data_IF_889963105763
#
_entry.id   IF_889963105763
#
_cell.length_a   1.000
_cell.length_b   1.000
_cell.length_c   1.000
_cell.angle_alpha   90.00
_cell.angle_beta   90.00
_cell.angle_gamma   90.00
#
_symmetry.space_group_name_H-M   'P 1'
#
loop_
_entity.id
_entity.type
_entity.pdbx_description
1 polymer ?
#
# COMPACT_ATOMS: atom_id res chain seq x y z
N UNK A 1 0.13 37.45 20.78
CA UNK A 1 0.34 36.66 19.93
C UNK A 1 -0.61 36.77 18.72
N UNK A 2 -1.58 37.54 18.24
CA UNK A 2 -2.46 38.25 17.90
C UNK A 2 -2.12 38.81 16.28
N UNK A 3 -0.95 39.53 15.85
CA UNK A 3 -0.79 40.36 15.03
C UNK A 3 -0.54 39.15 13.58
N UNK A 4 0.74 38.35 14.02
CA UNK A 4 1.56 37.91 12.88
C UNK A 4 0.40 36.86 12.21
N UNK A 5 -0.64 36.06 13.00
CA UNK A 5 -1.67 35.16 12.37
C UNK A 5 -2.47 35.83 11.61
N UNK A 6 -2.93 36.87 12.08
CA UNK A 6 -3.81 37.70 11.01
C UNK A 6 -3.06 38.32 9.89
N UNK A 7 -1.62 39.00 9.83
CA UNK A 7 -1.10 38.98 8.53
C UNK A 7 -0.78 38.03 8.33
N UNK A 8 -0.52 36.74 8.46
CA UNK A 8 -0.16 35.31 7.79
C UNK A 8 -1.57 34.77 7.06
N UNK A 9 -2.73 35.18 7.52
CA UNK A 9 -4.06 34.64 6.74
C UNK A 9 -4.10 35.96 6.04
N UNK A 10 -4.39 37.22 6.06
CA UNK A 10 -4.32 38.37 4.87
C UNK A 10 -3.03 38.29 3.72
N UNK A 11 -1.84 37.81 3.74
CA UNK A 11 -0.92 37.07 3.07
C UNK A 11 -1.44 35.66 2.30
N UNK A 12 -1.74 34.85 3.02
CA UNK A 12 -2.29 33.88 2.22
C UNK A 12 -3.38 33.60 1.29
N UNK A 13 -4.69 34.53 1.45
CA UNK A 13 -5.37 35.13 0.58
C UNK A 13 -5.30 36.27 -0.42
N UNK A 14 -3.71 36.64 -0.11
CA UNK A 14 -3.82 37.50 -1.40
C UNK A 14 -2.55 36.11 -2.32
N UNK A 15 -1.45 35.82 -1.89
CA UNK A 15 -0.70 34.62 -3.06
C UNK A 15 -0.27 33.26 -1.81
N UNK A 16 -0.32 32.67 -1.59
CA UNK A 16 -0.21 31.13 -0.81
C UNK A 16 1.37 30.79 -1.31
N UNK A 17 1.21 30.41 -2.81
CA UNK A 17 2.78 30.24 -3.24
C UNK A 17 4.14 31.22 -2.85
N UNK A 18 3.45 32.70 -2.87
CA UNK A 18 4.11 33.65 -2.45
C UNK A 18 4.35 33.85 -0.99
N UNK A 19 3.79 33.82 -0.14
CA UNK A 19 3.68 33.43 1.27
C UNK A 19 4.39 32.22 1.82
N UNK A 20 4.26 30.89 1.19
CA UNK A 20 4.87 29.63 0.84
C UNK A 20 6.39 29.90 1.66
N UNK A 21 6.76 30.77 -0.08
CA UNK A 21 7.82 31.09 -0.41
C UNK A 21 8.65 31.94 0.48
N UNK A 22 8.05 32.80 1.31
CA UNK A 22 7.97 33.81 2.46
C UNK A 22 8.14 33.16 3.69
N UNK A 23 7.62 32.36 3.98
CA UNK A 23 7.79 31.40 5.22
C UNK A 23 9.08 30.55 5.10
N UNK A 24 9.57 29.97 3.74
CA UNK A 24 10.61 28.87 3.26
C UNK A 24 12.01 29.65 3.76
N UNK A 25 11.55 30.90 2.95
CA UNK A 25 12.77 32.13 2.59
C UNK A 25 13.13 32.20 4.23
N UNK A 26 12.22 32.06 5.28
CA UNK A 26 12.36 32.49 6.48
C UNK A 26 12.63 31.35 7.49
N UNK A 27 12.86 30.47 7.23
CA UNK A 27 12.36 29.36 8.08
C UNK A 27 13.51 29.00 8.88
N UNK A 28 14.57 29.80 8.96
CA UNK A 28 15.51 29.45 10.17
C UNK A 28 15.35 30.65 11.53
N UNK A 29 14.06 31.33 11.24
CA UNK A 29 13.65 32.44 12.27
C UNK A 29 12.74 31.74 12.96
N UNK A 30 11.81 30.48 12.48
CA UNK A 30 10.52 29.97 13.43
C UNK A 30 10.92 28.61 13.46
N UNK A 31 10.44 28.52 14.71
CA UNK A 31 10.07 26.76 15.13
C UNK A 31 9.14 26.34 13.88
N UNK A 32 9.43 25.38 13.70
CA UNK A 32 8.62 24.53 12.56
C UNK A 32 7.07 24.32 13.24
N UNK A 33 7.21 23.79 14.30
CA UNK A 33 5.85 23.12 15.21
C UNK A 33 5.19 24.35 15.24
N UNK A 34 5.18 25.92 15.68
CA UNK A 34 4.33 27.06 15.85
C UNK A 34 3.66 27.34 14.36
N UNK A 35 4.66 26.91 13.35
CA UNK A 35 4.50 27.56 11.69
C UNK A 35 3.32 26.30 11.24
N UNK A 36 3.22 25.48 11.85
CA UNK A 36 2.72 23.92 11.71
C UNK A 36 0.94 23.84 12.77
N UNK A 37 1.48 24.58 13.24
CA UNK A 37 0.20 25.05 14.29
C UNK A 37 -0.87 26.36 14.05
N UNK A 38 0.04 27.33 13.62
CA UNK A 38 -0.40 28.67 12.68
C UNK A 38 -1.21 27.86 11.12
N UNK A 39 -1.06 26.80 10.50
CA UNK A 39 -1.56 26.53 9.43
C UNK A 39 -2.38 25.57 9.60
N UNK A 40 -2.48 25.34 10.80
CA UNK A 40 -3.63 23.93 11.17
C UNK A 40 -5.08 23.79 10.16
N UNK A 41 -5.72 25.15 9.81
CA UNK A 41 -6.90 25.82 9.64
C UNK A 41 -6.30 25.31 7.61
N UNK A 42 -5.62 25.17 7.25
CA UNK A 42 -4.82 25.12 6.08
C UNK A 42 -3.72 23.98 5.74
N UNK A 43 -4.82 22.68 5.83
CA UNK A 43 -3.98 21.60 5.56
C UNK A 43 -2.59 21.12 4.50
N UNK A 44 -3.37 21.97 3.29
CA UNK A 44 -2.89 22.09 2.24
C UNK A 44 -1.15 22.42 1.87
N UNK A 45 -1.46 23.74 2.91
CA UNK A 45 -0.34 24.33 3.05
C UNK A 45 0.84 24.05 4.36
N UNK A 46 0.15 23.19 5.28
CA UNK A 46 0.53 23.02 6.01
C UNK A 46 1.60 21.81 5.30
N UNK A 47 1.04 20.72 4.23
CA UNK A 47 1.75 19.54 3.69
C UNK A 47 2.83 20.26 2.46
N UNK A 48 2.74 21.47 1.55
CA UNK A 48 3.66 22.70 1.28
C UNK A 48 4.92 22.67 1.74
N UNK A 49 4.17 23.37 2.97
CA UNK A 49 5.49 23.79 4.19
C UNK A 49 6.50 22.35 4.51
N UNK A 50 5.80 21.60 4.19
CA UNK A 50 6.85 20.30 4.94
C UNK A 50 7.13 19.36 3.92
N UNK A 51 6.89 19.36 2.94
CA UNK A 51 7.75 18.70 1.40
C UNK A 51 8.69 19.57 1.30
N UNK A 52 8.53 21.28 1.62
CA UNK A 52 9.79 21.90 1.31
C UNK A 52 11.13 21.84 2.25
N UNK A 53 10.77 21.39 3.66
CA UNK A 53 11.52 20.82 4.47
C UNK A 53 11.62 19.68 4.25
N UNK A 54 11.40 18.64 3.72
CA UNK A 54 12.00 17.82 3.09
C UNK A 54 12.81 17.26 2.06
N UNK A 55 12.59 18.23 1.44
CA UNK A 55 13.48 18.58 -0.18
C UNK A 55 15.22 18.75 0.06
N UNK A 56 15.15 19.51 1.73
CA UNK A 56 16.38 19.63 2.07
C UNK A 56 17.28 18.91 2.98
N UNK A 57 16.06 18.20 2.89
CA UNK A 57 16.51 16.76 4.17
C UNK A 57 16.43 17.19 5.33
N UNK A 58 15.67 18.16 5.77
CA UNK A 58 15.17 19.18 6.80
C UNK A 58 13.65 18.27 7.44
N UNK A 59 13.28 18.50 8.81
CA UNK A 59 12.02 17.73 9.41
C UNK A 59 11.65 17.03 9.56
N UNK A 60 12.33 15.50 9.75
CA UNK A 60 12.32 13.88 9.99
C UNK A 60 11.62 13.91 11.13
N UNK A 61 11.62 14.77 11.98
CA UNK A 61 10.83 14.29 13.35
C UNK A 61 9.22 14.86 12.75
N UNK A 62 8.88 15.25 11.92
CA UNK A 62 7.37 15.92 11.09
C UNK A 62 7.18 14.61 9.86
N UNK A 63 7.98 13.64 9.77
CA UNK A 63 7.50 12.35 8.67
C UNK A 63 6.07 11.66 8.85
N UNK A 64 5.94 11.58 10.34
CA UNK A 64 4.84 10.69 10.80
C UNK A 64 3.54 11.64 11.45
N UNK A 65 3.72 13.05 11.33
CA UNK A 65 2.76 13.87 11.36
C UNK A 65 2.54 14.49 9.65
N UNK A 66 3.43 14.54 8.51
CA UNK A 66 3.12 14.42 7.46
C UNK A 66 2.20 13.19 7.05
N UNK A 67 2.45 11.64 7.14
CA UNK A 67 1.85 10.87 6.70
C UNK A 67 0.36 11.31 7.09
N UNK A 68 0.19 11.11 8.41
CA UNK A 68 -1.24 11.51 9.04
C UNK A 68 -2.43 12.59 8.15
N UNK A 69 -1.33 13.57 7.68
CA UNK A 69 -1.78 14.67 6.79
C UNK A 69 -2.37 14.22 5.23
N UNK A 70 -1.23 13.72 5.29
CA UNK A 70 -1.58 13.42 3.58
C UNK A 70 -2.58 11.99 3.52
N UNK A 71 -2.98 11.37 4.86
CA UNK A 71 -3.88 10.03 4.82
C UNK A 71 -5.26 10.82 5.10
N UNK A 72 -5.26 12.03 5.73
CA UNK A 72 -6.76 12.72 5.88
C UNK A 72 -7.34 13.85 4.57
N UNK A 73 -6.15 14.26 3.90
CA UNK A 73 -6.06 15.57 3.62
C UNK A 73 -5.80 14.69 1.91
N UNK A 74 -5.45 14.07 1.26
CA UNK A 74 -4.69 13.91 -0.03
C UNK A 74 -4.39 12.37 -0.28
N UNK A 75 -5.07 11.34 0.09
CA UNK A 75 -5.00 9.84 -0.26
C UNK A 75 -3.86 9.36 -1.38
N UNK A 76 -4.61 10.19 -2.02
CA UNK A 76 -3.79 9.42 -3.82
C UNK A 76 -2.65 9.71 -3.71
N UNK A 77 -1.82 10.67 -2.92
CA UNK A 77 -0.31 11.01 -2.78
C UNK A 77 0.15 10.50 -1.37
N UNK A 78 -0.34 9.65 -0.47
CA UNK A 78 0.12 9.02 0.73
C UNK A 78 0.95 7.94 -0.02
N UNK A 79 0.84 6.91 -0.91
CA UNK A 79 1.74 5.41 -1.00
C UNK A 79 2.61 6.39 -1.91
N UNK A 80 3.02 7.47 -3.03
CA UNK A 80 3.82 8.22 -3.64
C UNK A 80 4.98 8.05 -2.19
N UNK A 81 4.47 9.55 -0.92
CA UNK A 81 5.12 9.80 -0.05
C UNK A 81 5.53 8.77 0.86
N UNK A 82 5.37 7.87 1.29
CA UNK A 82 5.76 6.78 2.00
C UNK A 82 7.08 5.58 1.00
N UNK A 83 6.62 5.74 -0.31
CA UNK A 83 8.11 5.33 -0.87
C UNK A 83 8.98 6.44 -1.17
N UNK A 84 9.08 7.12 -1.12
CA UNK A 84 9.97 8.25 -1.11
C UNK A 84 10.68 8.66 0.26
N UNK A 85 10.11 8.45 1.02
CA UNK A 85 10.45 8.69 2.21
C UNK A 85 10.77 7.29 3.13
N UNK A 86 12.22 7.36 3.51
CA UNK A 86 12.91 5.93 4.30
C UNK A 86 12.94 5.99 5.93
N UNK A 87 12.78 7.11 6.39
CA UNK A 87 12.37 6.71 7.99
C UNK A 87 10.99 7.43 8.05
N UNK A 88 9.73 6.16 9.24
CA UNK A 88 9.14 6.78 9.75
C UNK A 88 8.16 5.46 10.90
N UNK A 89 7.52 5.93 11.28
CA UNK A 89 7.02 4.54 12.33
C UNK A 89 5.89 3.72 11.41
N UNK A 90 6.75 2.44 11.17
CA UNK A 90 5.63 1.87 10.28
C UNK A 90 4.43 1.15 10.64
N UNK A 91 4.81 1.12 12.18
CA UNK A 91 3.46 0.27 12.80
C UNK A 91 2.43 1.78 12.91
N UNK A 92 2.84 2.06 13.28
CA UNK A 92 1.53 3.92 13.64
C UNK A 92 1.36 4.08 11.84
N UNK A 93 1.74 4.21 10.42
CA UNK A 93 1.64 4.44 9.40
C UNK A 93 0.14 3.06 9.26
N UNK A 94 0.45 1.74 9.71
CA UNK A 94 -0.59 0.73 9.55
C UNK A 94 -1.51 0.88 10.23
N UNK A 95 -1.76 1.30 11.28
CA UNK A 95 -2.81 1.39 11.82
C UNK A 95 -3.80 2.64 11.20
N UNK A 96 -3.41 3.85 10.60
CA UNK A 96 -4.25 5.08 10.53
C UNK A 96 -4.41 4.62 8.70
N UNK A 97 -3.63 3.78 8.13
CA UNK A 97 -4.21 2.93 6.46
C UNK A 97 -4.74 2.00 7.51
N UNK A 98 -5.16 1.32 8.49
CA UNK A 98 -6.59 -0.22 8.68
C UNK A 98 -7.54 1.10 9.15
N UNK A 99 -7.37 1.95 9.65
CA UNK A 99 -8.86 2.52 9.91
C UNK A 99 -9.62 3.58 8.95
N UNK A 100 -8.43 3.68 7.50
CA UNK A 100 -8.94 4.40 6.47
C UNK A 100 -9.27 3.57 5.19
N UNK A 101 -8.86 1.95 5.92
CA UNK A 101 -9.07 0.80 4.66
C UNK A 101 -8.50 1.28 3.53
N UNK A 102 -7.14 1.73 3.73
CA UNK A 102 -6.21 2.17 3.02
C UNK A 102 -5.22 0.69 2.19
N UNK A 103 -5.68 0.02 1.26
CA UNK A 103 -5.59 -1.13 1.39
C UNK A 103 -4.14 -1.80 0.88
N UNK A 104 -4.05 -0.66 -0.38
CA UNK A 104 -2.89 -0.73 -1.30
C UNK A 104 -1.48 -0.31 0.10
N UNK A 105 -1.72 1.31 0.22
CA UNK A 105 -0.65 1.58 1.29
C UNK A 105 -0.11 0.63 2.46
N UNK A 106 -1.32 -0.52 3.22
CA UNK A 106 -1.21 -1.47 3.94
C UNK A 106 -0.49 -2.38 3.41
N UNK A 107 -0.70 -2.80 2.34
CA UNK A 107 0.20 -4.43 1.68
C UNK A 107 1.78 -3.54 1.45
N UNK A 108 1.98 -2.37 0.69
CA UNK A 108 3.46 -1.88 0.93
C UNK A 108 4.11 -1.83 2.10
N UNK A 109 3.47 -1.34 3.24
CA UNK A 109 3.78 -1.16 4.66
C UNK A 109 4.44 -2.32 5.21
N UNK A 110 3.34 -3.70 5.26
CA UNK A 110 3.25 -5.05 5.69
C UNK A 110 4.36 -5.75 4.61
N UNK A 111 4.87 -5.27 3.19
CA UNK A 111 5.67 -6.30 2.80
C UNK A 111 6.82 -4.97 3.03
N UNK A 112 7.45 -4.32 3.69
CA UNK A 112 8.40 -3.28 4.08
C UNK A 112 8.75 -3.70 5.87
N UNK A 113 7.74 -4.28 6.57
CA UNK A 113 8.33 -5.06 7.52
C UNK A 113 8.29 -6.36 7.46
N UNK A 114 8.26 -6.82 6.76
CA UNK A 114 8.01 -8.07 6.59
C UNK A 114 7.29 -8.79 6.89
N UNK A 115 5.48 -8.32 7.02
CA UNK A 115 4.69 -9.34 7.59
C UNK A 115 3.75 -9.52 6.17
N UNK A 116 4.59 -9.72 5.51
CA UNK A 116 4.21 -10.48 4.26
C UNK A 116 2.72 -11.33 3.98
N UNK A 117 2.99 -12.05 5.15
CA UNK A 117 1.82 -13.26 5.27
C UNK A 117 0.33 -12.35 5.21
N UNK A 118 0.31 -11.43 5.90
CA UNK A 118 -0.73 -10.75 5.95
C UNK A 118 -0.42 -9.46 4.78
N UNK A 119 0.35 -8.83 3.95
CA UNK A 119 0.06 -8.97 2.91
C UNK A 119 -0.69 -9.20 2.20
N UNK A 120 0.22 -10.05 1.45
CA UNK A 120 -1.24 -11.68 0.71
C UNK A 120 -2.22 -12.13 0.70
N UNK A 121 -2.48 -12.11 1.84
CA UNK A 121 -3.83 -12.02 2.83
C UNK A 121 -5.32 -10.67 2.12
N UNK A 122 -4.51 -9.62 2.71
CA UNK A 122 -5.09 -8.10 1.64
C UNK A 122 -5.11 -8.51 0.45
N UNK A 123 -4.20 -8.51 -0.59
CA UNK A 123 -4.05 -8.51 -1.54
C UNK A 123 -5.16 -9.50 -2.36
N UNK A 124 -5.51 -10.76 -1.50
CA UNK A 124 -6.04 -12.03 -2.17
C UNK A 124 -7.58 -11.87 -1.69
N UNK A 125 -8.06 -11.85 -0.28
CA UNK A 125 -8.87 -12.02 0.25
C UNK A 125 -9.99 -10.68 0.47
N UNK A 126 -9.15 -9.28 0.19
CA UNK A 126 -9.90 -7.74 0.51
C UNK A 126 -9.94 -7.47 -0.65
N UNK A 127 -8.82 -7.31 -1.82
CA UNK A 127 -8.86 -6.51 -3.35
C UNK A 127 -9.36 -7.72 -4.18
N UNK A 128 -9.12 -9.16 -3.82
CA UNK A 128 -9.62 -9.61 -4.90
C UNK A 128 -8.61 -9.77 -6.27
N UNK A 129 -7.40 -9.17 -6.00
CA UNK A 129 -6.68 -8.98 -7.02
C UNK A 129 -5.05 -9.91 -7.59
N UNK A 130 -5.72 -11.16 -7.82
CA UNK A 130 -4.24 -12.32 -8.00
C UNK A 130 -3.31 -11.79 -8.93
N UNK A 131 -3.50 -10.86 -9.56
CA UNK A 131 -2.42 -10.43 -10.69
C UNK A 131 -1.38 -9.81 -9.80
N UNK A 132 -2.05 -9.20 -8.32
CA UNK A 132 -0.91 -8.56 -7.44
C UNK A 132 -0.32 -9.39 -6.59
N UNK A 133 -0.87 -10.56 -6.43
CA UNK A 133 -0.56 -11.60 -5.50
C UNK A 133 0.56 -12.18 -5.97
N UNK A 134 0.20 -12.71 -7.40
CA UNK A 134 1.29 -13.18 -7.96
C UNK A 134 2.54 -12.57 -7.83
N UNK A 135 2.17 -11.21 -8.85
CA UNK A 135 3.84 -10.06 -8.49
C UNK A 135 4.19 -10.12 -7.14
N UNK A 136 3.53 -9.83 -6.20
CA UNK A 136 4.31 -10.07 -4.60
C UNK A 136 4.26 -10.94 -4.34
N UNK A 137 4.03 -12.53 -4.65
CA UNK A 137 4.83 -13.83 -3.91
C UNK A 137 6.06 -13.65 -5.20
N UNK A 138 6.28 -12.90 -6.56
CA UNK A 138 7.82 -13.51 -7.52
C UNK A 138 8.18 -12.34 -6.29
N UNK A 139 8.13 -11.03 -6.49
CA UNK A 139 8.92 -10.04 -6.04
C UNK A 139 9.77 -10.51 -4.17
N UNK A 140 9.09 -11.23 -3.22
CA UNK A 140 9.47 -11.82 -2.50
C UNK A 140 10.42 -12.81 -2.49
N UNK A 141 10.42 -13.87 -3.94
CA UNK A 141 10.41 -15.45 -3.83
C UNK A 141 10.72 -16.37 -2.40
N UNK A 142 9.39 -16.45 -2.01
CA UNK A 142 8.92 -17.37 -1.16
C UNK A 142 7.92 -18.11 -1.46
N UNK A 143 8.43 -19.60 -0.25
CA UNK A 143 7.83 -20.74 -0.50
C UNK A 143 6.80 -20.38 -0.16
N UNK A 144 6.28 -19.88 0.92
CA UNK A 144 5.39 -20.18 1.61
C UNK A 144 4.41 -19.39 1.67
N UNK A 145 4.62 -18.19 0.75
CA UNK A 145 3.58 -17.14 0.03
C UNK A 145 3.19 -17.96 -1.22
N UNK A 146 3.84 -18.44 -2.04
CA UNK A 146 2.90 -19.13 -2.77
C UNK A 146 2.48 -20.36 -2.62
N UNK A 147 2.81 -21.36 -1.39
CA UNK A 147 1.68 -22.08 -0.66
C UNK A 147 0.61 -21.45 -0.38
N UNK A 148 0.63 -20.30 0.35
CA UNK A 148 -0.51 -19.57 0.67
C UNK A 148 -1.53 -19.03 -0.49
N UNK A 149 -0.86 -18.70 -1.35
CA UNK A 149 -1.55 -17.65 -2.71
C UNK A 149 -2.49 -19.00 -3.34
N UNK A 150 -1.86 -20.36 -3.30
CA UNK A 150 -2.70 -21.60 -3.73
C UNK A 150 -3.26 -22.25 -3.33
N UNK A 151 -3.19 -22.46 -1.41
CA UNK A 151 -4.58 -22.33 -1.19
C UNK A 151 -5.62 -21.23 -1.06
N UNK A 152 -5.53 -20.51 -1.72
CA UNK A 152 -6.28 -18.92 -1.30
C UNK A 152 -7.14 -18.98 -1.99
N UNK A 153 -6.39 -19.51 -3.82
CA UNK A 153 -6.72 -19.67 -4.90
C UNK A 153 -8.17 -20.80 -5.46
N UNK A 154 -7.30 -22.23 -4.72
CA UNK A 154 -7.94 -23.10 -4.39
C UNK A 154 -9.75 -23.12 -3.34
N UNK A 155 -9.89 -21.47 -2.73
CA UNK A 155 -11.30 -21.54 -2.22
C UNK A 155 -12.09 -20.80 -3.42
N UNK A 156 -11.67 -20.76 -4.60
CA UNK A 156 -11.95 -19.69 -5.93
C UNK A 156 -11.60 -20.22 -7.26
N UNK A 157 -13.07 -20.79 -8.36
CA UNK A 157 -12.73 -21.29 -9.29
C UNK A 157 -11.65 -20.57 -10.61
N UNK A 158 -12.17 -19.09 -10.89
CA UNK A 158 -12.04 -18.08 -11.19
C UNK A 158 -10.90 -17.69 -10.73
N UNK A 159 -9.93 -17.95 -9.46
CA UNK A 159 -8.83 -17.94 -8.81
C UNK A 159 -7.48 -19.05 -9.58
N UNK A 160 -7.90 -20.06 -9.75
CA UNK A 160 -7.31 -21.15 -10.32
C UNK A 160 -6.65 -20.88 -11.29
N UNK A 161 -8.19 -20.94 -12.60
CA UNK A 161 -7.59 -20.01 -13.60
C UNK A 161 -6.50 -18.93 -14.29
N UNK A 162 -6.84 -18.09 -13.45
CA UNK A 162 -5.90 -16.97 -13.76
C UNK A 162 -4.17 -17.61 -13.33
N UNK A 163 -4.39 -18.40 -11.44
CA UNK A 163 -3.45 -18.37 -11.27
C UNK A 163 -2.54 -19.26 -11.98
N UNK A 164 -3.08 -20.54 -13.14
CA UNK A 164 -2.50 -21.26 -13.98
C UNK A 164 -1.81 -20.15 -15.18
N UNK A 165 -2.24 -19.97 -15.53
CA UNK A 165 -2.08 -18.78 -16.80
C UNK A 165 -0.71 -17.92 -16.66
N UNK A 166 -1.01 -17.33 -15.50
CA UNK A 166 -0.12 -16.11 -15.12
C UNK A 166 1.44 -16.61 -14.21
N UNK A 167 0.94 -17.43 -13.35
CA UNK A 167 1.78 -18.11 -12.33
C UNK A 167 2.43 -19.77 -12.69
N UNK A 168 2.42 -19.98 -13.76
CA UNK A 168 2.85 -21.25 -14.50
C UNK A 168 4.03 -21.56 -14.62
N UNK A 169 4.82 -20.48 -15.07
CA UNK A 169 6.36 -20.82 -14.87
C UNK A 169 6.89 -20.96 -13.58
N UNK A 170 6.22 -20.22 -12.38
CA UNK A 170 6.98 -19.82 -11.28
C UNK A 170 6.13 -21.09 -9.91
N UNK A 171 5.47 -21.51 -10.46
CA UNK A 171 4.71 -22.22 -9.50
C UNK A 171 4.79 -23.76 -10.21
N UNK A 172 5.73 -24.49 -9.36
CA UNK A 172 5.64 -26.67 -9.34
C UNK A 172 3.85 -26.77 -10.18
N UNK A 173 3.42 -27.07 -11.21
CA UNK A 173 2.35 -27.63 -11.65
C UNK A 173 2.24 -28.88 -10.82
N UNK A 174 3.01 -29.60 -10.13
CA UNK A 174 2.93 -31.28 -9.99
C UNK A 174 2.12 -30.56 -8.25
N UNK A 175 2.59 -29.42 -7.31
CA UNK A 175 2.34 -28.86 -6.46
C UNK A 175 0.11 -28.15 -6.44
N UNK A 176 0.51 -27.91 -7.63
CA UNK A 176 -1.06 -28.01 -8.08
C UNK A 176 -2.12 -28.91 -8.01
N UNK A 177 -1.75 -30.07 -9.15
CA UNK A 177 -2.26 -30.91 -9.28
C UNK A 177 -2.67 -32.06 -7.64
N UNK A 178 -1.66 -32.03 -7.14
CA UNK A 178 -1.78 -32.80 -6.00
C UNK A 178 -2.73 -32.45 -4.93
N UNK A 179 -2.65 -30.97 -4.77
CA UNK A 179 -3.90 -30.48 -3.92
C UNK A 179 -5.32 -30.50 -4.48
N UNK A 180 -5.22 -29.82 -5.92
CA UNK A 180 -6.63 -30.48 -6.38
C UNK A 180 -7.05 -31.89 -6.63
N UNK A 181 -6.26 -32.54 -6.98
CA UNK A 181 -6.47 -34.18 -6.39
C UNK A 181 -6.95 -34.76 -5.07
N UNK A 182 -6.43 -34.05 -4.44
CA UNK A 182 -6.64 -33.83 -2.86
C UNK A 182 -7.79 -33.75 -2.23
N UNK A 183 -8.01 -32.24 -2.81
CA UNK A 183 -9.50 -31.71 -2.54
C UNK A 183 -10.58 -32.32 -2.97
N UNK A 184 -10.47 -33.58 -4.52
CA UNK A 184 -11.47 -34.05 -4.83
C UNK A 184 -11.92 -34.70 -4.66
N UNK A 185 -10.84 -35.82 -3.52
CA UNK A 185 -10.96 -37.25 -3.09
C UNK A 185 -11.63 -37.21 -1.52
N UNK A 186 -11.72 -35.71 -1.00
CA UNK A 186 -12.44 -35.05 0.14
C UNK A 186 -14.02 -34.63 0.69
N UNK A 187 -13.37 -34.15 -1.27
CA UNK A 187 -15.58 -33.37 -0.85
C UNK A 187 -15.83 -33.68 -1.80
N UNK A 188 -16.64 -34.66 -1.49
CA UNK A 188 -17.50 -35.24 -2.57
C UNK A 188 -19.03 -33.95 -2.98
N UNK A 189 -18.51 -32.42 -3.55
CA UNK A 189 -18.77 -31.86 -3.93
C UNK A 189 -18.85 -30.82 -5.01
N UNK A 190 -17.72 -31.36 -5.74
CA UNK A 190 -17.23 -30.83 -6.90
C UNK A 190 -17.01 -31.48 -8.73
N UNK A 191 -18.38 -32.42 -7.99
CA UNK A 191 -18.45 -33.31 -9.43
C UNK A 191 -18.53 -32.23 -11.12
N UNK A 192 -18.79 -31.11 -11.01
CA UNK A 192 -18.71 -29.93 -12.00
C UNK A 192 -17.76 -29.58 -12.58
N UNK A 193 -16.55 -29.25 -11.57
CA UNK A 193 -15.51 -28.53 -11.51
C UNK A 193 -14.14 -29.65 -12.37
N UNK A 194 -13.99 -30.71 -12.23
CA UNK A 194 -12.75 -31.51 -12.82
C UNK A 194 -12.73 -31.53 -14.22
N UNK A 195 -13.65 -31.61 -15.12
CA UNK A 195 -13.50 -31.49 -16.27
C UNK A 195 -12.64 -30.33 -17.33
N UNK A 196 -13.31 -28.80 -16.69
CA UNK A 196 -12.52 -27.73 -17.26
C UNK A 196 -11.12 -27.84 -16.94
N UNK A 197 -10.94 -28.02 -15.18
CA UNK A 197 -9.86 -27.84 -15.19
C UNK A 197 -8.74 -28.42 -15.70
N UNK A 198 -8.97 -30.06 -15.47
CA UNK A 198 -8.00 -31.15 -16.14
C UNK A 198 -8.08 -30.95 -16.76
N UNK A 199 -9.15 -30.15 -18.54
CA UNK A 199 -9.06 -29.88 -20.03
C UNK A 199 -7.92 -28.77 -19.94
N UNK A 200 -7.90 -27.58 -19.30
CA UNK A 200 -6.99 -26.65 -19.12
C UNK A 200 -5.72 -26.82 -18.46
N UNK A 201 -5.58 -27.56 -17.82
CA UNK A 201 -4.02 -28.39 -17.12
C UNK A 201 -3.89 -29.64 -18.59
N UNK A 202 -4.28 -29.83 -18.79
CA UNK A 202 -3.98 -31.05 -20.24
C UNK A 202 -3.24 -30.30 -21.42
N UNK A 203 -4.19 -29.12 -21.53
CA UNK A 203 -3.38 -28.05 -22.64
C UNK A 203 -2.08 -27.27 -21.98
N UNK A 204 -2.02 -27.26 -20.89
CA UNK A 204 -0.33 -26.90 -20.48
C UNK A 204 0.72 -28.13 -20.45
N UNK A 205 0.29 -28.83 -20.11
CA UNK A 205 1.29 -30.09 -20.41
C UNK A 205 1.93 -30.60 -21.76
N UNK A 206 0.97 -30.17 -22.81
CA UNK A 206 1.42 -30.58 -23.80
C UNK A 206 2.00 -29.30 -24.87
N UNK A 207 2.27 -28.41 -24.08
CA UNK A 207 3.16 -26.96 -24.73
C UNK A 207 4.24 -26.97 -24.17
#
# INVERSE_FOLDING_TARGET
>A
MSQVKNDLTKLMEIDANLTIRLLIENVGSLPTEKVLTQLEMYPKLQMAYLNSLFERNEGEEFVDFAIKLYAENEPPLLLPFLRKTAVYDIAKAIDICEKKQYINEMVYLLGRSGNRMKALDLLVNKLGRIDSAIDFCRENDDCDLWNSLVDAAMKRPDHITELLNTAGKYINPLNIIEKVFFLSLHYSVFCSFSLACIISMNFFLKS
#
